data_IF_714201134850
#
_entry.id   IF_714201134850
#
_cell.length_a   1.000
_cell.length_b   1.000
_cell.length_c   1.000
_cell.angle_alpha   90.00
_cell.angle_beta   90.00
_cell.angle_gamma   90.00
#
_symmetry.space_group_name_H-M   'P 1'
#
loop_
_entity.id
_entity.type
_entity.pdbx_description
1 polymer ?
#
# COMPACT_ATOMS: atom_id res chain seq x y z
N UNK A 1 -2.52 10.34 5.75
CA UNK A 1 -4.40 10.05 5.85
C UNK A 1 -4.40 9.39 7.39
N UNK A 2 -5.44 10.45 7.89
CA UNK A 2 -5.99 9.56 8.72
C UNK A 2 -6.79 8.58 8.44
N UNK A 3 -7.64 8.15 9.35
CA UNK A 3 -8.73 6.92 9.07
C UNK A 3 -9.61 7.75 8.73
N UNK A 4 -10.44 8.30 8.87
CA UNK A 4 -11.52 9.00 8.55
C UNK A 4 -11.34 10.06 6.89
N UNK A 5 -9.99 10.54 7.04
CA UNK A 5 -9.64 11.30 4.85
C UNK A 5 -10.06 10.24 4.25
N UNK A 6 -9.11 8.79 4.73
CA UNK A 6 -9.22 7.97 3.61
C UNK A 6 -10.81 7.36 3.49
N UNK A 7 -11.55 6.67 4.38
CA UNK A 7 -13.11 6.53 4.31
C UNK A 7 -13.96 7.27 3.56
N UNK A 8 -14.29 8.46 4.10
CA UNK A 8 -14.66 9.77 3.15
C UNK A 8 -13.93 9.79 1.72
N UNK A 9 -12.88 9.33 1.25
CA UNK A 9 -12.58 9.50 0.16
C UNK A 9 -13.10 8.34 -0.54
N UNK A 10 -12.92 6.60 0.17
CA UNK A 10 -13.70 5.47 -0.63
C UNK A 10 -14.99 5.92 -0.92
N UNK A 11 -15.66 6.76 -0.03
CA UNK A 11 -17.56 6.57 -0.42
C UNK A 11 -17.62 8.11 -1.65
N UNK A 12 -16.45 9.33 -1.44
CA UNK A 12 -16.49 9.76 -2.11
C UNK A 12 -16.44 9.41 -4.13
N UNK A 13 -15.53 8.58 -3.71
CA UNK A 13 -15.47 7.97 -4.80
C UNK A 13 -16.63 6.83 -5.51
N UNK A 14 -17.16 5.92 -4.23
CA UNK A 14 -18.10 5.34 -5.02
C UNK A 14 -19.17 5.96 -5.71
N UNK A 15 -19.50 7.44 -4.88
CA UNK A 15 -20.66 8.46 -4.88
C UNK A 15 -20.79 8.81 -6.28
N UNK A 16 -19.87 9.03 -6.77
CA UNK A 16 -18.97 9.52 -8.19
C UNK A 16 -19.00 8.51 -9.58
N UNK A 17 -18.91 7.20 -8.93
CA UNK A 17 -19.15 6.05 -9.95
C UNK A 17 -17.21 5.77 -10.35
N UNK A 18 -16.69 6.05 -9.08
CA UNK A 18 -15.18 5.69 -9.79
C UNK A 18 -14.95 3.97 -9.49
N UNK A 19 -14.54 3.49 -10.51
CA UNK A 19 -14.33 2.17 -10.09
C UNK A 19 -12.99 1.75 -9.52
N UNK A 20 -11.89 2.33 -9.85
CA UNK A 20 -10.55 2.15 -9.51
C UNK A 20 -9.98 2.84 -8.18
N UNK A 21 -9.85 2.39 -6.83
CA UNK A 21 -9.12 3.17 -6.23
C UNK A 21 -7.65 2.59 -5.55
N UNK A 22 -6.49 3.62 -5.46
CA UNK A 22 -4.93 2.66 -5.09
C UNK A 22 -4.57 3.72 -3.66
N UNK A 23 -4.53 2.26 -2.35
CA UNK A 23 -4.48 2.91 -1.12
C UNK A 23 -2.74 2.72 -0.75
N UNK A 24 -2.14 4.02 -0.28
CA UNK A 24 -1.05 3.87 0.32
C UNK A 24 -1.40 3.83 2.01
N UNK A 25 -0.90 2.36 2.35
CA UNK A 25 -1.38 2.08 3.65
C UNK A 25 0.32 1.95 4.42
N UNK A 26 0.44 0.88 5.18
CA UNK A 26 1.97 1.10 5.85
C UNK A 26 1.80 -0.77 6.69
N UNK A 27 3.13 -0.75 5.95
CA UNK A 27 3.70 -2.31 7.03
C UNK A 27 3.25 -2.27 8.09
N UNK A 28 2.94 -3.64 8.65
CA UNK A 28 2.27 -3.54 10.56
C UNK A 28 0.68 -3.38 10.23
N UNK A 29 0.42 -2.81 9.21
CA UNK A 29 -1.32 -2.59 9.50
C UNK A 29 -2.67 -4.01 9.36
N UNK A 30 -1.50 -5.31 9.02
CA UNK A 30 -2.43 -6.30 9.50
C UNK A 30 -2.23 -7.01 10.42
N UNK A 31 -1.26 -6.31 11.40
CA UNK A 31 -0.91 -7.08 13.23
C UNK A 31 -0.90 -6.05 13.82
N UNK A 32 -1.84 -4.58 14.09
CA UNK A 32 -1.40 -3.47 14.82
C UNK A 32 -0.93 -3.68 16.34
N UNK A 33 -1.76 -5.01 16.88
CA UNK A 33 -1.45 -5.72 18.19
C UNK A 33 -0.14 -5.91 18.55
N UNK A 34 0.79 -6.21 17.21
CA UNK A 34 2.12 -6.34 17.50
C UNK A 34 3.24 -5.28 17.72
N UNK A 35 2.42 -3.81 17.08
CA UNK A 35 3.31 -2.93 17.12
C UNK A 35 3.92 -2.44 18.03
N UNK A 36 4.96 -1.55 18.31
CA UNK A 36 4.86 -0.53 19.74
C UNK A 36 3.99 0.27 19.80
N UNK A 37 3.90 0.26 21.05
CA UNK A 37 3.03 1.14 21.76
C UNK A 37 2.66 2.53 20.85
N UNK A 38 3.82 3.42 20.30
CA UNK A 38 3.43 5.02 19.81
C UNK A 38 3.15 4.62 18.33
N UNK A 39 3.07 3.63 17.90
CA UNK A 39 2.75 2.95 16.63
C UNK A 39 1.68 2.28 16.55
N UNK A 40 0.87 1.65 17.74
CA UNK A 40 -0.09 1.28 17.35
C UNK A 40 -1.20 2.00 16.85
N UNK A 41 -1.85 3.01 17.55
CA UNK A 41 -3.27 3.72 16.96
C UNK A 41 -2.67 4.04 15.18
N UNK A 42 -1.46 4.14 14.84
CA UNK A 42 -1.34 4.65 13.36
C UNK A 42 -1.59 3.50 12.82
N UNK A 43 -1.48 2.23 13.04
CA UNK A 43 -1.50 0.81 12.34
C UNK A 43 -2.96 0.63 12.43
N UNK A 44 -3.79 0.50 13.68
CA UNK A 44 -5.39 0.44 14.06
C UNK A 44 -5.82 1.00 12.40
N UNK A 45 -5.81 2.80 12.38
CA UNK A 45 -6.06 3.71 11.23
C UNK A 45 -5.77 3.34 9.86
N UNK A 46 -4.37 2.66 9.92
CA UNK A 46 -4.16 1.91 8.39
C UNK A 46 -4.92 0.78 7.87
N UNK A 47 -5.24 0.28 9.16
CA UNK A 47 -5.82 -1.40 9.17
C UNK A 47 -7.14 -1.12 9.15
N UNK A 48 -8.63 0.01 9.29
CA UNK A 48 -9.67 0.03 9.16
C UNK A 48 -9.89 1.05 7.96
N UNK A 49 -8.86 1.53 7.91
CA UNK A 49 -8.62 2.20 6.15
C UNK A 49 -8.90 1.03 5.10
N UNK A 50 -7.67 0.17 5.19
CA UNK A 50 -7.58 -1.25 4.32
C UNK A 50 -8.73 -1.79 4.45
N UNK A 51 -9.47 -2.29 5.53
CA UNK A 51 -10.62 -3.36 5.79
C UNK A 51 -11.85 -2.59 5.19
N UNK A 52 -12.15 -1.06 5.11
CA UNK A 52 -12.75 -0.25 4.60
C UNK A 52 -13.04 -0.53 3.13
N UNK A 53 -12.03 0.10 2.41
CA UNK A 53 -11.84 -0.12 1.31
C UNK A 53 -11.57 -1.37 0.77
N UNK A 54 -11.56 -2.97 1.05
CA UNK A 54 -11.72 -3.97 0.92
C UNK A 54 -13.29 -4.27 0.54
N UNK A 55 -13.80 -3.53 2.19
CA UNK A 55 -15.54 -3.78 2.36
C UNK A 55 -16.71 -2.75 1.12
N UNK A 56 -15.61 -2.00 -0.07
CA UNK A 56 -16.01 -1.14 -0.60
C UNK A 56 -16.55 -1.52 -1.97
N UNK A 57 -16.34 -2.43 -2.62
CA UNK A 57 -16.95 -3.17 -3.84
C UNK A 57 -15.83 -2.37 -4.75
N UNK A 58 -14.82 -1.05 -4.71
CA UNK A 58 -14.33 -0.72 -5.67
C UNK A 58 -13.18 -1.69 -6.06
N UNK A 59 -12.62 -1.60 -7.22
CA UNK A 59 -11.07 -2.77 -7.61
C UNK A 59 -10.16 -1.85 -6.79
N UNK A 60 -9.76 -2.34 -6.09
CA UNK A 60 -8.74 -2.18 -5.36
C UNK A 60 -7.58 -2.52 -5.27
N UNK A 61 -6.09 -1.23 -4.78
CA UNK A 61 -4.88 -1.58 -5.02
C UNK A 61 -4.20 -1.23 -3.55
N UNK A 62 -3.77 -2.02 -2.14
CA UNK A 62 -3.52 -1.67 -1.68
C UNK A 62 -1.72 -1.82 -1.02
N UNK A 63 -1.19 -0.97 -0.71
CA UNK A 63 0.20 -0.68 -1.22
C UNK A 63 0.96 -0.55 0.51
N UNK A 64 1.63 -1.51 1.24
CA UNK A 64 2.04 -1.61 2.72
C UNK A 64 3.61 -1.31 2.09
N UNK A 65 4.06 -0.12 1.63
CA UNK A 65 5.35 0.04 2.28
C UNK A 65 6.44 -0.38 3.80
N UNK A 66 7.78 -0.77 3.39
CA UNK A 66 8.20 -0.53 4.44
C UNK A 66 9.14 0.74 5.02
N UNK A 67 9.66 0.75 6.41
CA UNK A 67 9.93 2.19 6.49
C UNK A 67 10.74 2.96 5.14
N UNK A 68 10.56 4.15 5.39
CA UNK A 68 10.06 4.52 3.96
C UNK A 68 11.54 6.02 4.27
N UNK A 69 12.39 6.21 2.94
CA UNK A 69 13.43 6.97 3.15
C UNK A 69 13.57 8.42 2.28
N UNK A 70 14.38 9.35 2.08
CA UNK A 70 14.67 10.40 1.61
C UNK A 70 15.09 10.19 0.51
N UNK A 71 15.88 8.98 -0.24
CA UNK A 71 17.17 8.45 -0.56
C UNK A 71 16.58 8.92 -2.05
N UNK A 72 17.46 8.60 -3.07
CA UNK A 72 17.04 9.20 -4.51
C UNK A 72 16.45 7.60 -4.74
N UNK A 73 15.48 7.76 -5.93
CA UNK A 73 14.63 6.58 -6.26
C UNK A 73 16.26 5.44 -7.30
N UNK A 74 15.54 4.27 -6.65
CA UNK A 74 16.34 2.61 -7.19
C UNK A 74 15.94 2.16 -8.21
N UNK A 75 14.54 2.21 -8.32
CA UNK A 75 13.40 1.90 -9.55
C UNK A 75 13.52 0.38 -9.64
N UNK A 76 14.02 -0.14 -8.32
CA UNK A 76 13.45 -1.37 -8.19
C UNK A 76 13.35 -1.84 -6.99
N UNK A 77 12.22 -3.04 -7.13
CA UNK A 77 11.64 -3.47 -5.77
C UNK A 77 11.36 -4.72 -5.31
N UNK A 78 11.09 -4.98 -4.22
CA UNK A 78 10.38 -6.21 -4.09
C UNK A 78 9.11 -5.50 -3.51
N UNK A 79 7.89 -6.77 -4.21
CA UNK A 79 6.48 -7.07 -4.23
C UNK A 79 5.62 -8.04 -3.80
N UNK A 80 5.31 -8.77 -2.81
CA UNK A 80 5.17 -9.87 -2.48
C UNK A 80 3.85 -9.49 -1.34
N UNK A 81 2.66 -10.97 -1.38
CA UNK A 81 1.74 -10.46 -0.21
C UNK A 81 2.75 -11.24 0.95
N UNK A 82 3.59 -12.60 0.95
CA UNK A 82 4.21 -13.16 2.15
C UNK A 82 5.81 -12.83 2.19
N UNK A 83 6.54 -12.00 2.36
CA UNK A 83 7.70 -11.65 2.61
C UNK A 83 8.13 -11.20 3.86
N UNK A 84 9.08 -11.89 4.36
CA UNK A 84 9.92 -11.32 5.71
C UNK A 84 10.87 -9.60 4.94
N UNK A 85 10.86 -8.94 5.55
CA UNK A 85 10.80 -7.52 5.20
C UNK A 85 11.44 -6.84 6.21
N UNK A 86 12.16 -7.74 7.29
CA UNK A 86 13.02 -7.14 8.73
C UNK A 86 13.97 -6.38 8.32
N UNK A 87 14.11 -5.20 8.50
CA UNK A 87 15.13 -4.12 8.54
C UNK A 87 15.23 -3.69 6.79
N UNK A 88 14.40 -3.62 6.58
CA UNK A 88 13.93 -3.10 4.96
C UNK A 88 13.14 -1.94 4.53
N UNK A 89 13.94 -1.04 3.72
CA UNK A 89 13.70 0.46 3.66
C UNK A 89 13.10 0.39 1.97
N UNK A 90 12.64 1.54 1.58
CA UNK A 90 12.19 2.11 0.77
C UNK A 90 12.62 3.86 0.49
N UNK A 91 12.78 3.98 -0.70
CA UNK A 91 12.41 5.70 -1.52
C UNK A 91 11.20 6.21 -1.38
N UNK A 92 10.85 7.02 -1.05
CA UNK A 92 9.28 7.59 -1.23
C UNK A 92 9.23 7.99 -2.78
N UNK A 93 9.95 8.57 -3.68
CA UNK A 93 10.10 8.43 -5.00
C UNK A 93 9.94 6.90 -5.34
N UNK A 94 10.53 5.46 -4.78
CA UNK A 94 10.07 4.03 -5.55
C UNK A 94 8.87 3.84 -4.85
N UNK A 95 8.06 4.30 -4.10
CA UNK A 95 6.68 4.27 -3.54
C UNK A 95 5.57 4.84 -4.11
N UNK A 96 6.13 6.23 -4.84
CA UNK A 96 5.37 6.92 -5.82
C UNK A 96 5.25 6.42 -7.08
N UNK A 97 5.95 6.09 -7.52
CA UNK A 97 6.42 4.97 -8.97
C UNK A 97 5.54 4.29 -8.82
N UNK A 98 5.29 3.07 -7.53
CA UNK A 98 4.95 1.81 -7.40
C UNK A 98 3.38 2.33 -7.01
N UNK A 99 2.35 3.41 -6.61
CA UNK A 99 1.39 3.52 -6.91
C UNK A 99 0.65 4.42 -8.14
N UNK A 100 1.57 4.89 -8.71
CA UNK A 100 1.30 5.43 -10.07
C UNK A 100 0.75 4.21 -11.19
N UNK A 101 1.92 3.27 -11.37
CA UNK A 101 2.05 2.27 -11.75
C UNK A 101 0.89 1.36 -11.81
N UNK A 102 0.49 1.15 -10.58
CA UNK A 102 -0.65 0.12 -9.94
C UNK A 102 -1.96 0.43 -10.64
N UNK A 103 -2.10 1.80 -10.50
CA UNK A 103 -3.54 2.35 -11.31
C UNK A 103 -3.69 1.48 -12.61
N UNK A 104 -3.32 1.30 -13.56
CA UNK A 104 -2.86 0.61 -14.42
C UNK A 104 -2.77 -0.89 -14.49
N UNK A 105 -2.29 -1.36 -13.72
CA UNK A 105 -1.43 -2.74 -13.72
C UNK A 105 -2.47 -3.86 -12.70
N UNK A 106 -3.01 -4.34 -14.12
CA UNK A 106 -4.92 -5.41 -13.66
C UNK A 106 -4.07 -6.55 -13.07
N UNK A 107 -2.75 -7.04 -12.78
CA UNK A 107 -2.50 -7.79 -11.58
C UNK A 107 -2.43 -7.39 -10.21
N UNK A 108 -2.07 -6.02 -9.88
CA UNK A 108 -2.35 -5.65 -8.48
C UNK A 108 -4.08 -5.46 -8.32
N UNK A 109 -4.91 -5.51 -8.87
CA UNK A 109 -5.95 -5.11 -8.57
C UNK A 109 -6.44 -6.23 -7.47
N UNK A 110 -7.75 -5.67 -6.62
CA UNK A 110 -8.11 -6.50 -5.33
C UNK A 110 -6.91 -7.41 -4.53
N UNK A 111 -5.87 -6.72 -4.82
CA UNK A 111 -4.67 -6.69 -4.39
C UNK A 111 -3.70 -6.09 -2.85
N UNK A 112 -3.55 -6.82 -1.69
CA UNK A 112 -2.78 -6.35 -0.91
C UNK A 112 -1.33 -6.94 -0.94
N UNK A 113 -0.47 -6.10 -1.02
CA UNK A 113 0.97 -6.21 -1.08
C UNK A 113 1.90 -5.47 -0.38
N UNK A 114 3.18 -6.10 0.20
CA UNK A 114 4.02 -5.09 0.83
C UNK A 114 5.10 -4.89 -0.37
N UNK A 115 6.08 -3.56 -0.25
CA UNK A 115 7.12 -3.01 -0.80
C UNK A 115 8.40 -2.61 -0.62
N UNK A 116 9.29 -2.90 -0.58
CA UNK A 116 10.71 -2.78 -0.41
C UNK A 116 11.55 -2.30 -1.07
N UNK A 117 12.71 -2.06 -1.19
CA UNK A 117 13.98 -1.74 -2.42
C UNK A 117 14.08 -3.01 -2.53
N UNK A 118 14.76 -3.66 -3.90
CA UNK A 118 14.72 -4.82 -3.98
C UNK A 118 15.51 -4.53 -6.40
N UNK A 119 15.44 -5.88 -6.78
CA UNK A 119 16.20 -5.93 -7.74
C UNK A 119 15.39 -5.67 -8.94
N UNK A 120 14.10 -6.14 -8.99
CA UNK A 120 13.02 -6.10 -10.39
C UNK A 120 12.59 -4.94 -10.58
N UNK A 121 12.27 -4.61 -11.62
CA UNK A 121 11.95 -2.79 -12.11
C UNK A 121 10.56 -2.69 -11.37
N UNK A 122 9.80 -1.79 -11.26
CA UNK A 122 8.85 -1.45 -10.49
C UNK A 122 7.07 -2.60 -11.41
N UNK A 123 7.12 -2.53 -13.08
CA UNK A 123 6.48 -2.85 -13.68
C UNK A 123 6.23 -4.64 -13.18
N UNK A 124 7.82 -4.97 -13.57
CA UNK A 124 8.44 -6.47 -13.70
C UNK A 124 7.85 -7.04 -12.35
N UNK A 125 7.72 -6.47 -11.37
CA UNK A 125 7.16 -7.00 -9.58
C UNK A 125 6.09 -7.13 -9.74
N UNK A 126 5.21 -6.03 -10.22
CA UNK A 126 3.80 -6.10 -10.10
C UNK A 126 2.81 -6.80 -10.29
N UNK A 127 3.89 -7.10 -11.50
CA UNK A 127 2.97 -8.52 -12.47
C UNK A 127 3.54 -9.81 -12.17
N UNK A 128 4.32 -9.58 -10.99
CA UNK A 128 4.62 -11.30 -10.43
C UNK A 128 3.77 -11.25 -9.15
N UNK A 129 2.40 -10.42 -8.90
CA UNK A 129 1.75 -10.17 -7.96
C UNK A 129 0.82 -11.38 -7.43
#
# INVERSE_FOLDING_TARGET
MDKNGAIKLVDAAKKNGIERFVMLSSFGSDNPEQAQEGMRHYLEAKHDADEYLKASELTYTIVRPVTLTNEQAIGKIFADEKVDHTNKSIPRTDVAAVLAQSVIEEKTFNKTFKIFSGTLRIKEALNNI
#
